data_IF_363950335084
#
_entry.id   IF_363950335084
#
_cell.length_a   1.000
_cell.length_b   1.000
_cell.length_c   1.000
_cell.angle_alpha   90.00
_cell.angle_beta   90.00
_cell.angle_gamma   90.00
#
_symmetry.space_group_name_H-M   'P 1'
#
loop_
_entity.id
_entity.type
_entity.pdbx_description
1 polymer ?
#
# COMPACT_ATOMS: atom_id res chain seq x y z
N UNK A 1 -8.38 -11.10 -10.73
CA UNK A 1 -7.71 -9.77 -10.53
C UNK A 1 -6.67 -10.74 -11.22
N UNK A 2 -6.18 -10.11 -12.57
CA UNK A 2 -4.98 -10.45 -13.63
C UNK A 2 -3.85 -10.63 -12.34
N UNK A 3 -2.82 -11.27 -12.95
CA UNK A 3 -2.01 -12.30 -12.13
C UNK A 3 -0.64 -11.05 -11.67
N UNK A 4 -0.39 -9.88 -12.29
CA UNK A 4 -0.08 -8.66 -12.00
C UNK A 4 -0.57 -7.69 -10.79
N UNK A 5 -1.96 -7.40 -10.71
CA UNK A 5 -2.80 -7.05 -9.75
C UNK A 5 -2.18 -7.82 -8.42
N UNK A 6 -2.50 -9.03 -8.79
CA UNK A 6 -2.33 -9.65 -7.29
C UNK A 6 -1.59 -9.53 -6.83
N UNK A 7 -0.07 -9.67 -7.78
CA UNK A 7 1.50 -9.48 -7.28
C UNK A 7 1.62 -8.33 -6.49
N UNK A 8 1.22 -6.92 -7.02
CA UNK A 8 1.51 -5.42 -6.37
C UNK A 8 0.78 -5.43 -4.90
N UNK A 9 -0.80 -6.38 -5.25
CA UNK A 9 -1.61 -6.51 -4.14
C UNK A 9 -0.90 -7.31 -2.61
N UNK A 10 -0.02 -7.88 -3.22
CA UNK A 10 1.07 -8.81 -1.90
C UNK A 10 2.22 -7.89 -1.71
N UNK A 11 3.02 -7.01 -2.47
CA UNK A 11 4.15 -6.22 -2.25
C UNK A 11 3.42 -4.97 -1.54
N UNK A 12 2.27 -4.75 -1.33
CA UNK A 12 1.96 -3.57 -1.09
C UNK A 12 1.28 -3.98 0.39
N UNK A 13 0.89 -4.91 0.78
CA UNK A 13 0.68 -5.47 1.99
C UNK A 13 1.73 -6.14 3.08
N UNK A 14 2.89 -6.66 2.35
CA UNK A 14 3.96 -6.85 3.00
C UNK A 14 4.78 -5.23 3.56
N UNK A 15 4.59 -4.51 2.90
CA UNK A 15 5.48 -2.93 3.16
C UNK A 15 4.34 -2.38 4.31
N UNK A 16 3.17 -2.56 4.08
CA UNK A 16 2.35 -2.25 5.53
C UNK A 16 2.73 -2.99 6.36
N UNK A 17 2.81 -4.13 6.46
CA UNK A 17 2.99 -4.75 7.50
C UNK A 17 4.07 -4.69 8.45
N UNK A 18 5.55 -4.53 7.15
CA UNK A 18 6.66 -4.28 8.15
C UNK A 18 6.70 -2.65 8.15
N UNK A 19 6.27 -1.87 7.21
CA UNK A 19 6.37 -0.52 8.27
C UNK A 19 5.78 -0.53 9.67
N UNK A 20 4.31 -1.56 9.75
CA UNK A 20 3.93 -1.43 10.79
C UNK A 20 4.29 -2.06 12.11
N UNK A 21 4.76 -3.24 11.45
CA UNK A 21 6.05 -3.48 12.84
C UNK A 21 7.13 -2.81 12.93
N UNK A 22 7.49 -1.77 12.30
CA UNK A 22 8.78 -1.28 12.66
C UNK A 22 8.45 0.35 13.19
N UNK A 23 7.07 0.83 13.14
CA UNK A 23 6.93 1.67 14.25
C UNK A 23 6.87 1.56 15.18
N UNK A 24 7.56 2.59 16.05
CA UNK A 24 7.99 2.54 17.46
C UNK A 24 6.49 3.28 18.09
N UNK A 25 5.58 3.05 18.81
CA UNK A 25 4.46 3.05 19.32
C UNK A 25 4.84 3.38 20.58
N UNK A 26 5.95 3.85 21.19
CA UNK A 26 6.44 3.99 22.30
C UNK A 26 6.24 5.87 22.07
N UNK A 27 6.60 6.27 20.95
CA UNK A 27 6.79 7.57 20.18
C UNK A 27 5.99 7.84 19.71
N UNK A 28 5.58 9.52 19.39
CA UNK A 28 4.90 9.83 18.66
C UNK A 28 4.73 9.43 17.04
N UNK A 29 3.93 9.08 16.48
CA UNK A 29 3.80 9.06 15.05
C UNK A 29 4.77 10.13 14.43
N UNK A 30 4.42 11.52 14.54
CA UNK A 30 5.11 12.76 14.03
C UNK A 30 6.61 12.45 14.43
N UNK A 31 7.15 12.08 15.54
CA UNK A 31 8.28 11.94 15.89
C UNK A 31 9.40 11.42 14.36
N UNK A 32 10.37 12.34 14.32
CA UNK A 32 11.70 12.41 13.29
C UNK A 32 11.62 10.60 13.11
N UNK A 33 11.95 9.83 13.94
CA UNK A 33 12.14 8.44 13.50
C UNK A 33 11.66 7.49 13.04
N UNK A 34 9.62 7.95 13.16
CA UNK A 34 8.66 7.31 13.18
C UNK A 34 8.14 7.78 11.58
N UNK A 35 8.53 8.86 11.37
CA UNK A 35 7.99 9.96 9.91
C UNK A 35 8.17 9.36 9.03
N UNK A 36 9.53 8.20 8.72
CA UNK A 36 9.92 7.61 7.25
C UNK A 36 9.04 6.60 6.84
N UNK A 37 8.39 5.38 8.65
CA UNK A 37 7.91 4.45 8.59
C UNK A 37 6.24 5.01 8.03
N UNK A 38 5.50 6.11 8.35
CA UNK A 38 4.38 6.22 8.44
C UNK A 38 4.18 7.12 7.00
N UNK A 39 5.42 7.84 6.34
CA UNK A 39 5.16 7.88 4.99
C UNK A 39 5.43 6.87 3.95
N UNK A 40 5.99 5.99 4.48
CA UNK A 40 6.09 4.71 3.48
C UNK A 40 4.72 3.89 3.66
N UNK A 41 4.22 3.76 5.22
CA UNK A 41 2.79 3.24 5.35
C UNK A 41 1.70 4.13 4.65
N UNK A 42 1.79 5.35 4.66
CA UNK A 42 0.62 5.94 3.60
C UNK A 42 1.04 6.14 2.29
N UNK A 43 2.16 5.91 1.16
CA UNK A 43 2.53 5.22 0.13
C UNK A 43 2.02 3.73 -0.17
N UNK A 44 2.23 2.62 1.01
CA UNK A 44 1.45 1.51 0.89
C UNK A 44 0.15 1.69 0.84
N UNK A 45 -0.57 2.49 1.21
CA UNK A 45 -1.99 2.32 1.50
C UNK A 45 -2.46 3.22 0.08
N UNK A 46 -2.01 4.10 -0.45
CA UNK A 46 -2.43 4.87 -1.69
C UNK A 46 -1.68 3.68 -3.00
N UNK A 47 -0.62 2.78 -2.62
CA UNK A 47 -0.59 2.02 -3.94
C UNK A 47 -1.36 0.82 -4.08
N UNK A 48 -2.10 0.41 -2.57
CA UNK A 48 -3.26 -0.67 -2.37
C UNK A 48 -4.57 -0.01 -3.17
N UNK A 49 -4.80 1.13 -3.06
CA UNK A 49 -5.91 2.47 -3.67
C UNK A 49 -5.75 2.30 -5.31
N UNK A 50 -4.63 2.47 -5.55
CA UNK A 50 -4.44 2.35 -6.88
C UNK A 50 -4.37 1.04 -7.71
N UNK A 51 -4.04 -0.17 -6.55
CA UNK A 51 -4.35 -1.47 -7.42
C UNK A 51 -5.68 -1.41 -7.86
N UNK A 52 -6.63 -1.42 -7.03
CA UNK A 52 -8.35 -1.55 -7.10
C UNK A 52 -8.75 -0.73 -8.51
N UNK A 53 -8.16 0.74 -8.31
CA UNK A 53 -8.80 1.93 -9.44
C UNK A 53 -8.30 1.34 -10.73
N UNK A 54 -6.83 0.91 -11.06
CA UNK A 54 -6.34 0.09 -12.18
C UNK A 54 -7.35 -1.02 -12.71
N UNK A 55 -7.67 -1.73 -11.65
CA UNK A 55 -7.87 -3.27 -11.73
C UNK A 55 -9.81 -3.06 -12.15
N UNK A 56 -9.98 -1.74 -11.41
CA UNK A 56 -11.36 -1.85 -12.47
C UNK A 56 -11.24 -0.91 -13.64
N UNK A 57 -10.31 -0.39 -13.98
CA UNK A 57 -10.36 0.47 -15.48
C UNK A 57 -9.94 -0.58 -15.88
N UNK A 58 -9.17 -1.66 -15.58
CA UNK A 58 -8.77 -3.00 -17.15
C UNK A 58 -10.40 -3.90 -16.83
N UNK A 59 -11.50 -3.85 -16.29
CA UNK A 59 -12.45 -4.06 -16.48
C UNK A 59 -13.28 -3.14 -17.40
N UNK A 60 -13.31 -1.98 -17.43
CA UNK A 60 -14.24 -1.27 -17.92
C UNK A 60 -13.94 -1.42 -19.92
N UNK A 61 -12.11 -1.37 -19.78
CA UNK A 61 -11.58 -1.64 -21.32
C UNK A 61 -12.24 -2.41 -21.87
N UNK A 62 -12.45 -3.85 -21.17
CA UNK A 62 -13.13 -4.80 -21.53
C UNK A 62 -14.88 -5.74 -21.57
N UNK A 63 -15.56 -4.14 -21.93
CA UNK A 63 -17.07 -4.47 -21.68
C UNK A 63 -17.08 -3.81 -23.90
N UNK A 64 -17.56 -4.77 -24.12
CA UNK A 64 -17.83 -4.54 -25.22
C UNK A 64 -18.98 -3.37 -25.50
#
# INVERSE_FOLDING_TARGET
MQLYYKIFLILFAIFIAFNLYAVDWRIGLMNEENLKYVFSLSAGIVGLLLVFVLHTWSKLKSRP
#
